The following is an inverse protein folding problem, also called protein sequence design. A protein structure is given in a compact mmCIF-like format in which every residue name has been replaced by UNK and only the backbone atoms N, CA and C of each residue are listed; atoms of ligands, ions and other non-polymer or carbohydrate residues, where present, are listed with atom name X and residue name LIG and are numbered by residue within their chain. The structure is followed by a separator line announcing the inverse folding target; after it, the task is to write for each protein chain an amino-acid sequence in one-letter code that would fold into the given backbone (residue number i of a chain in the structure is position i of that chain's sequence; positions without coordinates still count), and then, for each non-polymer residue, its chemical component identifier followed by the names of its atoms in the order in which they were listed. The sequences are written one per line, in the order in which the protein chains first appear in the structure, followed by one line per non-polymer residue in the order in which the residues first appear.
data_IF_076170245590
#
_entry.id   IF_076170245590
#
_cell.length_a   1.000
_cell.length_b   1.000
_cell.length_c   1.000
_cell.angle_alpha   90.00
_cell.angle_beta   90.00
_cell.angle_gamma   90.00
#
_symmetry.space_group_name_H-M   'P 1'
#
loop_
_entity.id
_entity.type
_entity.pdbx_description
1 polymer ?
#
# COMPACT_ATOMS: atom_id res chain seq x y z
N UNK A 1 8.81 -15.99 23.91
CA UNK A 1 8.41 -17.23 22.63
C UNK A 1 9.53 -18.49 22.93
N UNK A 2 8.91 -19.36 22.94
CA UNK A 2 9.73 -20.71 22.80
C UNK A 2 10.28 -20.94 21.19
N UNK A 3 11.05 -21.43 20.43
CA UNK A 3 11.69 -21.76 19.26
C UNK A 3 10.25 -22.34 18.47
N UNK A 4 9.32 -22.81 18.76
CA UNK A 4 8.45 -23.87 18.76
C UNK A 4 6.96 -22.63 18.06
N UNK A 5 7.38 -21.51 18.44
CA UNK A 5 6.34 -20.31 18.68
C UNK A 5 6.36 -19.49 16.97
N UNK A 6 7.57 -19.61 16.62
CA UNK A 6 8.53 -18.80 16.02
C UNK A 6 8.08 -19.64 14.23
N UNK A 7 7.54 -18.83 13.05
CA UNK A 7 7.75 -19.23 11.92
C UNK A 7 9.37 -19.55 11.27
N UNK A 8 9.85 -20.69 10.95
CA UNK A 8 11.08 -21.37 10.60
C UNK A 8 12.34 -20.68 11.04
N UNK A 9 12.11 -20.80 12.54
CA UNK A 9 13.23 -19.75 13.42
C UNK A 9 13.39 -18.04 13.77
N UNK A 10 12.41 -17.49 12.71
CA UNK A 10 12.50 -16.13 13.02
C UNK A 10 12.48 -15.83 13.59
N UNK A 11 12.55 -15.19 15.16
CA UNK A 11 12.10 -14.71 16.48
C UNK A 11 11.07 -13.05 16.18
N UNK A 12 11.44 -12.59 14.93
CA UNK A 12 10.50 -11.53 14.79
C UNK A 12 8.81 -12.05 13.92
N UNK A 13 8.38 -13.56 14.03
CA UNK A 13 7.32 -13.89 13.17
C UNK A 13 7.09 -14.78 14.08
N UNK A 14 5.71 -14.69 14.52
CA UNK A 14 4.59 -15.46 15.34
C UNK A 14 4.04 -16.51 14.25
N UNK A 15 4.65 -17.91 14.66
CA UNK A 15 3.82 -19.12 13.70
C UNK A 15 2.16 -19.42 14.10
N UNK A 16 2.13 -19.92 13.17
CA UNK A 16 0.69 -20.43 13.23
C UNK A 16 0.28 -20.77 14.20
N UNK A 17 -1.04 -20.87 14.79
CA UNK A 17 -1.61 -21.87 15.73
C UNK A 17 -0.86 -21.27 17.51
N UNK A 18 -0.55 -20.45 17.37
CA UNK A 18 0.45 -19.94 18.54
C UNK A 18 -0.57 -18.81 19.24
N UNK A 19 -0.49 -19.73 20.44
CA UNK A 19 -1.42 -18.65 21.01
C UNK A 19 -0.86 -17.75 22.13
N UNK A 20 -1.14 -16.30 22.59
CA UNK A 20 -0.89 -15.26 22.91
C UNK A 20 -2.50 -14.81 23.39
N UNK A 21 -1.67 -14.50 24.91
CA UNK A 21 -2.72 -14.20 25.85
C UNK A 21 -2.80 -12.77 25.60
N UNK A 22 -4.25 -11.93 25.53
CA UNK A 22 -4.47 -10.90 25.29
C UNK A 22 -4.65 -9.92 26.75
N UNK A 23 -3.69 -8.59 26.98
CA UNK A 23 -4.37 -7.91 28.01
C UNK A 23 -5.61 -7.04 27.49
N UNK A 24 -6.24 -6.68 28.58
CA UNK A 24 -7.46 -5.45 28.47
C UNK A 24 -7.11 -4.99 27.96
N UNK A 25 -5.75 -4.17 27.79
CA UNK A 25 -4.69 -2.94 27.24
C UNK A 25 -4.49 -3.27 25.51
N UNK A 26 -4.50 -4.64 25.21
CA UNK A 26 -4.16 -5.20 23.80
C UNK A 26 -5.69 -5.27 23.29
N UNK A 27 -6.94 -5.91 24.13
CA UNK A 27 -7.98 -5.64 23.49
C UNK A 27 -8.49 -4.35 23.06
N UNK A 28 -8.30 -3.36 23.88
CA UNK A 28 -8.40 -1.44 23.71
C UNK A 28 -7.61 -1.23 22.46
N UNK A 29 -6.43 -1.51 22.88
CA UNK A 29 -5.62 -0.78 21.56
C UNK A 29 -5.89 -1.77 20.11
N UNK A 30 -6.08 -2.84 20.38
CA UNK A 30 -6.77 -3.26 19.11
C UNK A 30 -7.97 -3.04 18.11
N UNK A 31 -8.64 -2.66 19.25
CA UNK A 31 -10.01 -2.21 18.43
C UNK A 31 -9.74 -0.51 18.45
N UNK A 32 -9.01 0.12 18.66
CA UNK A 32 -8.39 1.54 18.51
C UNK A 32 -7.94 1.04 16.82
N UNK A 33 -6.88 0.40 16.93
CA UNK A 33 -6.07 0.03 15.44
C UNK A 33 -7.16 -0.29 14.53
N UNK A 34 -8.07 -0.90 14.98
CA UNK A 34 -8.66 -1.52 13.97
C UNK A 34 -9.80 -0.33 12.91
N UNK A 35 -10.09 0.42 13.96
CA UNK A 35 -11.38 1.78 13.56
C UNK A 35 -10.44 2.63 12.95
N UNK A 36 -9.11 2.77 13.46
CA UNK A 36 -8.75 4.05 13.11
C UNK A 36 -6.90 3.45 12.27
N UNK A 37 -6.93 3.35 10.86
CA UNK A 37 -5.98 3.38 10.20
C UNK A 37 -4.60 4.08 10.27
N UNK A 38 -4.82 5.18 10.74
CA UNK A 38 -3.82 6.63 10.55
C UNK A 38 -3.28 6.42 12.43
N UNK A 39 -4.31 6.03 13.43
CA UNK A 39 -3.92 5.61 14.38
C UNK A 39 -2.88 4.19 14.77
N UNK A 40 -2.93 3.27 13.90
CA UNK A 40 -2.45 2.08 13.56
C UNK A 40 -0.52 2.53 12.73
N UNK A 41 -1.15 3.60 12.16
CA UNK A 41 -0.13 4.25 11.37
C UNK A 41 1.31 4.89 12.03
N UNK A 42 1.01 5.46 13.14
CA UNK A 42 1.43 5.88 13.98
C UNK A 42 2.26 5.55 15.15
N UNK A 43 1.46 4.42 15.98
CA UNK A 43 1.55 3.88 16.92
C UNK A 43 2.48 2.96 16.72
N UNK A 44 2.05 1.48 15.69
CA UNK A 44 2.46 0.42 15.47
C UNK A 44 3.38 0.16 13.99
N UNK A 45 3.37 1.52 13.39
CA UNK A 45 4.32 0.81 11.87
C UNK A 45 5.50 1.03 12.15
N UNK A 46 6.63 0.57 11.83
CA UNK A 46 7.67 1.01 11.77
C UNK A 46 8.41 0.84 10.30
N UNK A 47 9.05 1.43 9.76
CA UNK A 47 9.78 1.74 8.26
C UNK A 47 11.48 2.05 8.30
N UNK A 48 12.12 1.62 7.49
CA UNK A 48 13.78 1.45 7.21
C UNK A 48 13.24 3.62 6.82
N UNK A 49 14.32 4.39 7.11
CA UNK A 49 14.41 5.68 6.84
C UNK A 49 16.32 5.91 6.63
N UNK A 50 16.40 6.07 5.29
CA UNK A 50 17.88 6.23 4.78
C UNK A 50 18.95 6.85 5.33
N UNK A 51 18.70 7.46 6.33
CA UNK A 51 19.70 8.02 7.70
C UNK A 51 19.65 7.42 8.95
N UNK A 52 18.41 7.37 9.21
CA UNK A 52 18.16 6.76 10.72
C UNK A 52 17.81 5.41 10.85
N UNK A 53 17.92 4.51 9.71
CA UNK A 53 17.60 3.43 10.08
C UNK A 53 16.22 2.77 10.07
N UNK A 54 15.89 1.21 11.16
CA UNK A 54 14.83 1.36 11.63
C UNK A 54 13.80 2.33 12.85
N UNK A 55 12.71 3.16 12.53
CA UNK A 55 12.49 4.38 12.73
C UNK A 55 10.66 4.43 12.69
N UNK A 56 10.06 4.80 13.41
CA UNK A 56 8.55 4.71 13.75
C UNK A 56 8.26 5.86 12.66
N UNK A 57 7.32 5.01 11.68
CA UNK A 57 6.36 5.55 10.99
C UNK A 57 5.81 6.88 11.90
N UNK A 58 6.07 8.07 11.08
CA UNK A 58 5.00 9.25 11.18
C UNK A 58 4.84 9.75 10.19
N UNK A 59 3.55 9.40 9.46
CA UNK A 59 2.76 10.35 8.30
C UNK A 59 2.50 11.70 8.06
N UNK A 60 2.81 12.09 7.34
CA UNK A 60 2.84 13.66 7.20
C UNK A 60 1.55 13.84 7.04
N UNK A 61 0.77 14.92 6.86
CA UNK A 61 -1.00 15.10 6.86
C UNK A 61 -1.35 15.05 5.47
N UNK A 62 -0.31 15.16 4.63
CA UNK A 62 -1.34 14.03 3.19
C UNK A 62 -1.17 12.99 3.15
N UNK A 63 -0.29 11.83 4.12
CA UNK A 63 -0.08 11.26 4.09
C UNK A 63 -1.51 10.05 5.26
N UNK A 64 -1.64 11.27 6.12
CA UNK A 64 -2.62 10.68 6.92
C UNK A 64 -4.43 10.85 5.93
N UNK A 65 -4.23 11.78 5.19
CA UNK A 65 -5.40 12.13 4.27
C UNK A 65 -5.39 10.90 3.42
N UNK A 66 -4.56 10.45 2.60
CA UNK A 66 -4.76 9.36 1.70
C UNK A 66 -4.69 7.76 2.25
N UNK A 67 -3.91 7.60 3.51
CA UNK A 67 -4.63 6.32 4.93
C UNK A 67 -5.94 6.51 4.86
N UNK A 68 -6.69 8.00 5.00
CA UNK A 68 -8.09 7.84 5.30
C UNK A 68 -8.90 8.00 3.89
N UNK A 69 -8.26 8.33 2.88
CA UNK A 69 -9.49 8.02 1.77
C UNK A 69 -9.30 6.51 1.54
N UNK A 70 -8.27 6.09 1.38
CA UNK A 70 -8.22 4.53 1.34
C UNK A 70 -8.85 3.76 1.94
N UNK A 71 -9.23 3.86 2.91
CA UNK A 71 -10.18 3.28 4.24
C UNK A 71 -11.60 3.72 3.90
N UNK A 72 -11.96 5.06 3.45
CA UNK A 72 -13.50 5.47 3.76
C UNK A 72 -14.17 5.37 2.30
N UNK A 73 -12.97 5.48 1.01
CA UNK A 73 -13.81 5.07 0.10
C UNK A 73 -13.88 3.98 -0.80
N UNK A 74 -14.27 3.36 -2.00
CA UNK A 74 -13.85 2.20 -2.67
C UNK A 74 -12.81 2.47 -3.68
N UNK A 75 -12.93 3.85 -4.40
CA UNK A 75 -12.23 3.56 -5.73
C UNK A 75 -11.34 5.00 -5.58
N UNK A 76 -9.65 4.95 -5.47
CA UNK A 76 -8.98 5.64 -5.30
C UNK A 76 -7.77 6.17 -6.43
N UNK A 77 -7.64 7.21 -6.65
CA UNK A 77 -6.51 7.31 -7.79
C UNK A 77 -5.85 8.74 -7.16
N UNK A 78 -4.51 8.06 -7.20
CA UNK A 78 -3.48 9.22 -6.22
C UNK A 78 -2.55 9.74 -7.50
N UNK A 79 -2.48 10.86 -7.61
CA UNK A 79 -1.30 11.52 -8.59
C UNK A 79 -0.29 12.04 -7.54
N UNK A 80 0.69 11.75 -7.70
CA UNK A 80 2.13 11.57 -6.63
C UNK A 80 3.22 12.14 -7.37
N UNK A 81 3.96 12.91 -6.76
CA UNK A 81 5.57 13.28 -6.96
C UNK A 81 6.41 12.03 -6.71
N UNK A 82 7.47 11.91 -7.27
CA UNK A 82 8.30 10.91 -6.57
C UNK A 82 8.61 11.22 -5.20
N UNK A 83 9.67 10.31 -4.46
CA UNK A 83 9.88 10.58 -3.22
C UNK A 83 8.74 11.15 -2.32
N UNK A 84 7.40 11.07 -2.21
CA UNK A 84 6.85 11.30 -1.28
C UNK A 84 5.97 10.57 -0.49
N UNK A 85 6.66 9.40 -0.18
CA UNK A 85 6.35 8.13 0.39
C UNK A 85 5.32 7.43 0.16
N UNK A 86 4.64 7.56 -1.31
CA UNK A 86 3.87 7.03 -1.79
C UNK A 86 3.62 5.40 -1.49
N UNK A 87 4.78 4.81 -1.61
CA UNK A 87 4.85 3.28 -1.23
C UNK A 87 4.82 3.11 -0.01
N UNK A 88 5.27 3.99 1.03
CA UNK A 88 4.76 3.60 3.15
C UNK A 88 3.99 3.88 2.97
N UNK A 89 3.22 5.03 2.37
CA UNK A 89 1.61 5.41 3.06
C UNK A 89 0.76 4.24 2.41
N UNK A 90 0.97 3.74 1.40
CA UNK A 90 0.49 2.31 0.49
C UNK A 90 0.41 1.36 1.37
N UNK A 91 2.04 0.59 1.82
CA UNK A 91 2.02 -0.59 2.86
C UNK A 91 1.66 -0.09 4.22
N UNK A 92 1.58 0.89 4.56
CA UNK A 92 0.77 1.31 5.85
C UNK A 92 -0.76 0.91 6.28
N UNK A 93 -1.38 1.19 4.92
CA UNK A 93 -2.64 0.75 4.72
C UNK A 93 -3.28 -0.59 4.29
N UNK A 94 -2.20 -0.91 3.56
CA UNK A 94 -2.37 -2.46 3.21
C UNK A 94 -2.24 -3.80 4.67
N UNK A 95 -0.52 -2.96 5.56
CA UNK A 95 -0.54 -3.54 6.38
C UNK A 95 -1.59 -3.35 7.60
N UNK A 96 -2.49 -2.53 7.91
CA UNK A 96 -3.25 -2.29 8.32
C UNK A 96 -4.30 -3.27 8.48
N UNK A 97 -5.33 -3.10 7.26
CA UNK A 97 -5.99 -4.04 6.02
C UNK A 97 -5.84 -5.12 6.29
N UNK A 98 -4.67 -5.85 6.41
CA UNK A 98 -4.41 -7.35 6.56
C UNK A 98 -4.39 -8.26 7.16
N UNK A 99 -3.70 -6.97 8.85
CA UNK A 99 -3.66 -7.53 10.32
C UNK A 99 -4.76 -7.49 10.56
N UNK A 100 -5.71 -6.55 10.61
CA UNK A 100 -7.01 -5.99 11.43
C UNK A 100 -8.59 -6.74 10.58
N UNK A 101 -8.30 -7.19 9.95
CA UNK A 101 -9.48 -7.81 9.37
C UNK A 101 -9.37 -9.42 8.68
N UNK A 102 -10.31 -10.71 8.64
CA UNK A 102 -10.01 -11.68 8.47
C UNK A 102 -10.67 -12.04 7.17
N UNK A 103 -9.89 -12.97 6.44
CA UNK A 103 -10.05 -13.29 5.43
C UNK A 103 -9.67 -12.55 4.01
N UNK A 104 -9.26 -11.33 4.28
CA UNK A 104 -9.11 -10.82 2.95
C UNK A 104 -8.16 -11.03 2.01
N UNK A 105 -8.47 -10.89 0.65
CA UNK A 105 -6.92 -11.30 -0.05
C UNK A 105 -6.80 -9.66 -0.62
N UNK A 106 -5.79 -9.83 -1.16
CA UNK A 106 -4.74 -8.28 -1.16
C UNK A 106 -3.90 -8.83 -2.77
N UNK A 107 -4.13 -8.02 -3.78
CA UNK A 107 -3.37 -7.45 -4.62
C UNK A 107 -2.37 -6.85 -4.93
N UNK A 108 -1.15 -7.19 -4.68
CA UNK A 108 0.02 -5.55 -5.15
C UNK A 108 0.60 -5.81 -6.43
N UNK A 109 -0.42 -5.12 -7.21
CA UNK A 109 -0.07 -4.44 -8.80
C UNK A 109 1.12 -3.60 -9.44
N UNK A 110 2.02 -4.59 -9.75
CA UNK A 110 3.04 -2.71 -10.44
C UNK A 110 3.35 -2.98 -11.99
N UNK A 111 4.24 -2.36 -12.41
CA UNK A 111 4.53 -1.90 -13.81
C UNK A 111 5.50 -3.11 -14.00
N UNK A 112 6.26 -3.50 -12.93
CA UNK A 112 7.20 -4.92 -12.94
C UNK A 112 7.07 -5.60 -11.64
N UNK A 113 7.16 -6.77 -12.20
CA UNK A 113 7.26 -8.14 -10.74
C UNK A 113 7.83 -7.63 -9.65
N UNK A 114 9.21 -7.01 -10.21
CA UNK A 114 10.45 -6.79 -9.01
C UNK A 114 9.76 -5.39 -8.31
N UNK A 115 9.22 -4.55 -8.53
CA UNK A 115 8.54 -3.09 -8.35
C UNK A 115 7.26 -3.65 -7.04
N UNK A 116 6.47 -4.78 -7.52
CA UNK A 116 5.73 -5.25 -6.56
C UNK A 116 6.06 -6.19 -5.74
N UNK A 117 7.18 -6.82 -5.51
CA UNK A 117 7.72 -7.42 -4.71
C UNK A 117 8.45 -6.61 -3.58
N UNK A 118 8.89 -5.57 -3.78
CA UNK A 118 9.48 -4.46 -3.12
C UNK A 118 8.74 -4.13 -1.95
N UNK A 119 7.42 -3.52 -2.97
CA UNK A 119 6.05 -3.52 -1.97
C UNK A 119 6.13 -4.48 -0.96
N UNK A 120 6.05 -5.24 -1.34
CA UNK A 120 5.24 -6.61 -0.50
C UNK A 120 6.81 -6.53 0.80
N UNK A 121 8.30 -6.86 0.62
CA UNK A 121 9.40 -6.76 1.26
C UNK A 121 8.95 -5.81 1.97
N UNK A 122 8.60 -4.32 1.79
CA UNK A 122 8.66 -3.56 2.96
C UNK A 122 6.97 -3.36 3.64
N UNK A 123 6.14 -4.57 3.29
CA UNK A 123 5.23 -4.69 4.16
C UNK A 123 5.55 -6.19 4.95
N UNK A 124 6.44 -6.41 4.87
CA UNK A 124 6.61 -7.65 5.16
C UNK A 124 7.39 -7.13 6.49
N UNK A 125 8.74 -6.37 6.46
CA UNK A 125 9.83 -5.67 7.45
C UNK A 125 8.58 -4.52 8.66
N UNK A 126 7.72 -4.44 7.89
CA UNK A 126 6.84 -3.60 9.02
C UNK A 126 6.29 -4.31 9.93
N UNK A 127 5.56 -5.67 9.03
CA UNK A 127 5.09 -6.96 9.97
C UNK A 127 5.64 -7.55 10.76
N UNK A 128 7.13 -7.73 10.69
CA UNK A 128 8.15 -8.35 11.78
C UNK A 128 8.17 -7.65 12.49
N UNK A 129 7.84 -6.07 12.86
CA UNK A 129 8.43 -5.24 13.81
C UNK A 129 7.10 -4.72 14.74
N UNK A 130 6.05 -5.36 14.15
CA UNK A 130 4.29 -5.22 14.84
C UNK A 130 4.81 -5.74 16.51
N UNK A 131 4.02 -5.85 17.39
CA UNK A 131 4.05 -6.69 18.65
C UNK A 131 3.19 -8.01 18.30
N UNK A 132 3.91 -8.58 19.31
CA UNK A 132 3.55 -10.05 19.27
C UNK A 132 1.86 -10.57 19.21
N UNK A 133 1.49 -9.50 19.59
CA UNK A 133 0.11 -9.98 20.28
C UNK A 133 -0.96 -9.38 19.03
N UNK A 134 -0.49 -8.12 18.10
CA UNK A 134 -0.73 -8.12 16.95
C UNK A 134 -0.46 -8.73 16.09
N UNK A 135 0.33 -9.67 15.44
CA UNK A 135 1.04 -10.46 14.72
C UNK A 135 -0.17 -11.44 14.60
N UNK A 136 -1.03 -11.85 13.82
CA UNK A 136 -1.62 -12.64 13.04
C UNK A 136 -0.49 -14.07 13.08
N UNK A 137 -0.16 -15.01 13.27
CA UNK A 137 0.46 -16.00 12.89
C UNK A 137 0.85 -16.49 11.45
N UNK A 138 1.91 -16.95 11.20
CA UNK A 138 2.48 -17.19 9.64
C UNK A 138 1.87 -18.34 9.28
N UNK A 139 1.28 -18.41 8.07
CA UNK A 139 0.99 -19.76 7.58
C UNK A 139 2.23 -20.18 6.06
N UNK A 140 2.26 -19.00 5.33
CA UNK A 140 2.99 -19.05 4.21
C UNK A 140 4.24 -17.19 4.21
N UNK A 141 5.04 -17.30 4.23
CA UNK A 141 5.99 -16.29 3.86
C UNK A 141 6.89 -16.25 2.73
N UNK A 142 6.30 -15.64 1.36
CA UNK A 142 7.32 -15.98 0.13
C UNK A 142 7.42 -14.38 -0.74
N UNK A 143 8.75 -13.83 -1.41
CA UNK A 143 8.59 -13.06 -1.65
C UNK A 143 7.91 -12.35 -2.74
N UNK A 144 7.01 -13.15 -3.14
CA UNK A 144 5.25 -12.78 -3.75
C UNK A 144 4.29 -13.10 -3.07
N UNK A 145 4.17 -13.45 -1.96
CA UNK A 145 3.12 -13.82 -1.26
C UNK A 145 3.62 -14.32 0.25
N UNK A 146 2.22 -13.54 0.87
CA UNK A 146 2.17 -14.02 2.29
C UNK A 146 0.59 -14.52 2.52
N UNK A 147 0.68 -15.36 3.01
CA UNK A 147 -0.45 -15.90 4.18
C UNK A 147 -0.86 -16.18 5.34
N UNK A 148 -1.93 -15.40 6.16
CA UNK A 148 -1.97 -15.55 7.89
C UNK A 148 -3.05 -16.36 8.02
N UNK A 149 -2.74 -16.84 9.59
CA UNK A 149 -3.85 -17.55 10.61
C UNK A 149 -4.74 -17.25 9.98
N UNK A 150 -5.53 -15.58 10.20
CA UNK A 150 -6.75 -15.38 9.92
C UNK A 150 -7.71 -15.04 8.93
N UNK A 151 -7.06 -15.91 7.79
CA UNK A 151 -6.95 -16.33 6.31
C UNK A 151 -6.95 -15.27 5.14
N UNK A 152 -5.83 -14.36 5.88
CA UNK A 152 -5.65 -12.98 4.83
C UNK A 152 -4.28 -13.57 3.83
N UNK A 153 -4.41 -12.72 2.61
CA UNK A 153 -4.01 -13.10 1.66
C UNK A 153 -2.92 -11.86 0.87
N UNK A 154 -1.64 -12.03 0.72
CA UNK A 154 -1.17 -11.04 -0.23
C UNK A 154 -0.33 -11.89 -1.45
N UNK A 155 -0.81 -11.11 -2.58
CA UNK A 155 -0.23 -11.24 -3.53
C UNK A 155 0.44 -10.08 -4.48
N UNK A 156 1.42 -10.03 -4.68
CA UNK A 156 2.19 -9.93 -5.58
C UNK A 156 2.72 -9.60 -6.83
N UNK A 157 2.47 -9.14 -7.53
CA UNK A 157 2.78 -9.17 -9.03
C UNK A 157 2.74 -8.23 -9.86
N UNK A 158 3.63 -8.57 -11.05
CA UNK A 158 3.13 -7.49 -12.57
C UNK A 158 1.27 -7.23 -13.33
N UNK A 159 1.49 -6.18 -12.92
CA UNK A 159 -0.23 -5.75 -13.53
C UNK A 159 -0.21 -6.64 -14.79
N UNK A 160 -1.31 -7.62 -15.49
CA UNK A 160 -1.41 -8.33 -15.94
C UNK A 160 -3.40 -9.34 -16.32
N UNK A 161 -3.74 -9.11 -17.04
CA UNK A 161 -4.53 -10.37 -17.26
C UNK A 161 -4.56 -11.46 -16.67
N UNK A 162 -3.38 -11.99 -16.80
CA UNK A 162 -3.67 -13.71 -15.99
C UNK A 162 -3.24 -13.35 -14.76
N UNK A 163 -2.43 -12.42 -13.87
CA UNK A 163 -1.88 -12.36 -12.79
C UNK A 163 -3.35 -12.14 -12.14
N UNK A 164 -4.42 -12.18 -12.28
CA UNK A 164 -5.90 -11.33 -11.25
C UNK A 164 -7.04 -12.59 -11.94
N UNK A 165 -6.60 -13.30 -13.33
CA UNK A 165 -8.22 -14.01 -13.48
C UNK A 165 -8.10 -15.23 -12.41
N UNK A 166 -9.61 -15.42 -12.24
CA UNK A 166 -9.92 -16.18 -11.70
C UNK A 166 -9.35 -16.38 -10.04
N UNK A 167 -9.48 -14.98 -9.81
CA UNK A 167 -9.10 -14.57 -8.24
C UNK A 167 -9.85 -13.25 -7.83
N UNK A 168 -10.60 -13.50 -6.41
CA UNK A 168 -11.36 -12.52 -6.00
C UNK A 168 -10.36 -11.90 -4.83
N UNK A 169 -10.69 -10.42 -5.13
CA UNK A 169 -9.62 -8.94 -3.95
C UNK A 169 -10.62 -8.59 -3.31
N UNK A 170 -10.40 -8.24 -2.16
CA UNK A 170 -11.04 -6.63 -1.27
C UNK A 170 -10.05 -5.85 -1.68
N UNK A 171 -8.73 -5.83 -1.97
CA UNK A 171 -8.30 -4.61 -2.89
C UNK A 171 -7.45 -5.27 -3.45
N UNK A 172 -7.36 -4.00 -4.77
CA UNK A 172 -6.36 -4.18 -5.59
C UNK A 172 -5.69 -2.84 -5.31
N UNK A 173 -4.05 -2.76 -5.33
CA UNK A 173 -3.39 -1.89 -5.07
C UNK A 173 -2.23 -2.27 -6.44
N UNK A 174 -2.80 -0.95 -6.91
CA UNK A 174 -1.70 -0.66 -8.50
C UNK A 174 -0.96 0.22 -8.39
N UNK A 175 0.76 0.16 -8.01
CA UNK A 175 1.63 0.62 -8.19
C UNK A 175 1.91 0.94 -9.52
N UNK A 176 2.25 2.30 -9.74
CA UNK A 176 3.13 3.10 -10.72
C UNK A 176 2.11 2.95 -11.88
N UNK A 177 1.23 2.85 -12.23
CA UNK A 177 -0.12 2.44 -12.84
C UNK A 177 -0.12 3.30 -14.27
N UNK A 178 0.59 4.63 -14.21
CA UNK A 178 0.67 5.29 -15.58
C UNK A 178 2.04 4.44 -16.47
N UNK A 179 2.39 3.78 -15.77
CA UNK A 179 4.06 3.91 -16.75
C UNK A 179 3.53 1.74 -17.27
N UNK A 180 2.02 1.45 -16.80
CA UNK A 180 1.49 0.32 -17.51
C UNK A 180 1.51 0.64 -18.96
N UNK A 181 1.70 -0.42 -20.15
CA UNK A 181 1.15 0.13 -21.21
C UNK A 181 -0.61 -0.11 -22.05
N UNK A 182 -0.53 0.85 -22.45
CA UNK A 182 -2.13 1.21 -22.62
C UNK A 182 -3.12 -0.35 -23.10
N UNK A 183 -2.36 -1.29 -23.73
CA UNK A 183 -3.16 -1.96 -24.22
C UNK A 183 -3.42 -3.47 -22.83
N UNK A 184 -2.30 -3.23 -22.18
CA UNK A 184 -2.29 -4.26 -20.91
C UNK A 184 -3.02 -3.49 -19.84
N UNK A 185 -3.18 -2.37 -20.06
CA UNK A 185 -4.02 -1.59 -19.01
C UNK A 185 -5.51 -2.19 -19.12
N UNK A 186 -6.15 -2.06 -20.49
CA UNK A 186 -7.27 -1.95 -20.83
C UNK A 186 -7.52 -3.78 -20.63
N UNK A 187 -6.73 -4.52 -21.50
CA UNK A 187 -6.73 -5.78 -20.80
C UNK A 187 -7.12 -6.48 -19.29
N UNK A 188 -6.21 -5.57 -18.64
CA UNK A 188 -5.87 -5.86 -17.27
C UNK A 188 -7.86 -5.83 -16.86
N UNK A 189 -8.03 -4.59 -16.79
CA UNK A 189 -9.57 -3.58 -16.65
C UNK A 189 -10.51 -4.64 -16.71
N UNK A 190 -10.38 -4.90 -18.14
CA UNK A 190 -11.80 -5.86 -18.71
C UNK A 190 -11.22 -7.24 -17.89
N UNK A 191 -9.97 -7.84 -17.45
CA UNK A 191 -10.14 -9.50 -17.00
C UNK A 191 -11.00 -9.42 -15.23
N UNK A 192 -10.60 -7.70 -14.66
CA UNK A 192 -10.84 -7.93 -13.29
C UNK A 192 -11.74 -7.05 -13.11
N UNK A 193 -12.71 -6.34 -14.04
CA UNK A 193 -13.95 -5.83 -13.91
C UNK A 193 -15.16 -6.45 -13.13
N UNK A 194 -15.05 -7.54 -13.44
CA UNK A 194 -15.92 -8.40 -12.81
C UNK A 194 -16.12 -8.66 -11.74
N UNK A 195 -14.72 -9.01 -11.45
CA UNK A 195 -14.59 -9.37 -10.06
C UNK A 195 -14.53 -8.14 -9.25
N UNK A 196 -14.61 -7.24 -9.31
CA UNK A 196 -14.21 -5.67 -8.54
C UNK A 196 -16.20 -5.77 -8.61
N UNK A 197 -17.08 -5.68 -9.67
CA UNK A 197 -18.50 -5.39 -9.37
C UNK A 197 -19.19 -6.40 -8.61
N UNK A 198 -18.76 -7.65 -8.65
CA UNK A 198 -19.22 -8.87 -8.24
C UNK A 198 -19.37 -8.17 -6.53
N UNK A 199 -18.26 -7.59 -6.07
CA UNK A 199 -18.17 -7.35 -4.65
C UNK A 199 -18.62 -5.80 -4.34
N UNK A 200 -19.32 -6.06 -2.96
CA UNK A 200 -19.83 -4.09 -2.90
C UNK A 200 -18.60 -3.85 -2.16
N UNK A 201 -17.76 -4.14 -1.59
CA UNK A 201 -16.71 -3.79 -0.43
C UNK A 201 -15.12 -3.48 -1.09
N UNK A 202 -15.39 -4.33 -2.27
CA UNK A 202 -13.72 -4.31 -3.28
C UNK A 202 -13.53 -3.30 -3.39
N UNK A 203 -11.62 -2.60 -2.93
CA UNK A 203 -11.50 -1.35 -3.13
C UNK A 203 -10.23 -1.78 -4.41
N UNK A 204 -10.31 -0.72 -5.26
CA UNK A 204 -9.16 -0.56 -6.20
C UNK A 204 -8.40 1.31 -5.49
N UNK A 205 -7.03 1.02 -5.58
CA UNK A 205 -6.66 2.29 -5.26
C UNK A 205 -5.53 2.62 -6.48
N UNK A 206 -5.13 3.26 -7.57
CA UNK A 206 -4.09 3.63 -8.51
C UNK A 206 -3.17 4.91 -7.76
N UNK A 207 -2.24 4.40 -7.43
CA UNK A 207 -1.18 5.46 -7.41
C UNK A 207 -0.31 5.60 -8.69
N UNK A 208 0.45 6.95 -8.71
CA UNK A 208 1.11 6.91 -9.66
C UNK A 208 1.68 8.44 -9.51
N UNK A 209 2.76 8.42 -10.29
CA UNK A 209 3.18 9.79 -10.99
C UNK A 209 3.08 9.82 -12.24
N UNK A 210 2.40 10.89 -12.62
CA UNK A 210 2.01 11.06 -13.93
C UNK A 210 3.14 10.65 -15.02
N UNK A 211 2.37 10.21 -16.44
CA UNK A 211 3.46 10.04 -17.59
C UNK A 211 2.83 10.21 -18.56
N UNK A 212 2.56 11.19 -18.91
CA UNK A 212 1.77 11.57 -20.02
C UNK A 212 0.63 11.31 -20.51
N UNK A 213 -0.36 11.41 -21.05
CA UNK A 213 -1.40 11.58 -21.79
C UNK A 213 -1.77 9.68 -21.85
N UNK A 214 -2.27 8.95 -20.98
CA UNK A 214 -1.99 7.75 -21.43
C UNK A 214 -3.59 7.08 -20.43
N UNK A 215 -3.91 6.01 -19.87
CA UNK A 215 -5.16 5.34 -19.18
C UNK A 215 -4.94 6.27 -18.32
N UNK A 216 -3.94 6.14 -17.20
CA UNK A 216 -3.95 7.05 -15.93
C UNK A 216 -4.39 8.51 -16.15
N UNK A 217 -4.05 9.28 -17.09
CA UNK A 217 -4.62 10.71 -17.36
C UNK A 217 -6.28 10.35 -17.77
N UNK A 218 -6.76 9.61 -18.23
CA UNK A 218 -7.73 9.19 -18.37
C UNK A 218 -8.74 9.15 -17.57
N UNK A 219 -8.15 8.02 -16.29
CA UNK A 219 -9.12 7.87 -15.29
C UNK A 219 -8.92 8.64 -14.21
N UNK A 220 -7.93 9.81 -14.57
CA UNK A 220 -7.69 10.75 -13.43
C UNK A 220 -8.87 12.18 -13.77
N UNK A 221 -8.67 12.25 -15.30
CA UNK A 221 -9.13 13.69 -16.06
C UNK A 221 -10.78 13.31 -15.50
N UNK A 222 -11.45 11.50 -16.21
CA UNK A 222 -12.51 11.70 -16.03
C UNK A 222 -12.96 11.83 -13.98
N UNK A 223 -12.04 11.32 -13.16
CA UNK A 223 -12.51 11.43 -11.62
C UNK A 223 -12.31 12.97 -11.02
N UNK A 224 -11.79 13.77 -11.38
CA UNK A 224 -11.61 15.12 -11.49
C UNK A 224 -13.06 15.88 -11.97
N UNK A 225 -14.07 15.17 -12.71
CA UNK A 225 -14.80 15.59 -13.64
C UNK A 225 -16.09 15.00 -13.16
N UNK A 226 -16.37 13.81 -11.73
CA UNK A 226 -16.89 13.05 -11.02
C UNK A 226 -17.70 12.45 -12.50
N UNK A 227 -17.00 11.83 -13.65
CA UNK A 227 -17.35 10.60 -15.07
C UNK A 227 -17.29 9.47 -14.41
N UNK A 228 -16.24 9.18 -13.14
CA UNK A 228 -15.98 7.93 -12.51
C UNK A 228 -15.95 8.21 -10.97
N UNK A 229 -16.39 6.77 -10.51
CA UNK A 229 -16.74 6.53 -8.90
C UNK A 229 -15.19 6.76 -8.36
N UNK A 230 -14.18 6.89 -8.81
CA UNK A 230 -12.66 7.34 -8.39
C UNK A 230 -12.81 8.86 -7.68
N UNK A 231 -12.04 9.13 -6.23
CA UNK A 231 -12.13 9.91 -5.44
C UNK A 231 -10.33 10.23 -5.97
N UNK A 232 -10.23 11.45 -6.72
CA UNK A 232 -8.79 11.78 -7.22
C UNK A 232 -8.14 12.93 -5.64
N UNK A 233 -6.93 11.81 -5.39
CA UNK A 233 -5.95 12.76 -4.41
C UNK A 233 -4.70 13.62 -5.13
N UNK A 234 -4.31 14.54 -5.50
CA UNK A 234 -3.39 14.93 -6.02
C UNK A 234 -2.36 15.97 -4.76
N UNK A 235 -1.28 15.06 -4.25
CA UNK A 235 -0.10 15.82 -3.50
C UNK A 235 1.09 16.24 -4.27
N UNK A 236 1.54 17.58 -4.04
CA UNK A 236 2.44 18.57 -4.30
C UNK A 236 3.12 18.26 -3.84
N UNK A 237 4.61 18.51 -4.47
CA UNK A 237 5.93 17.94 -3.81
C UNK A 237 6.00 19.28 -2.91
N UNK A 238 6.05 20.53 -2.78
CA UNK A 238 5.88 21.25 -1.56
C UNK A 238 4.86 20.91 -0.26
N UNK A 239 4.57 19.66 -0.52
CA UNK A 239 3.77 19.32 0.78
C UNK A 239 4.96 18.21 1.47
N UNK A 240 5.66 17.97 1.07
CA UNK A 240 6.49 17.16 1.70
C UNK A 240 7.35 18.15 2.52
N UNK A 241 7.67 17.87 4.03
CA UNK A 241 8.28 18.55 4.95
C UNK A 241 9.63 18.80 4.01
N UNK A 242 10.36 19.93 3.96
CA UNK A 242 11.94 19.95 3.61
C UNK A 242 11.92 20.35 2.43
N UNK A 243 10.45 20.74 1.46
CA UNK A 243 10.68 21.15 -0.10
C UNK A 243 10.19 22.34 -0.48
N UNK A 244 10.85 23.46 0.05
CA UNK A 244 10.79 24.61 -0.27
C UNK A 244 11.32 25.00 -1.58
N UNK A 245 11.50 26.87 -2.01
CA UNK A 245 11.69 26.84 -2.98
C UNK A 245 12.90 27.51 -2.99
N UNK A 246 14.12 26.93 -2.43
CA UNK A 246 15.48 26.73 -2.27
C UNK A 246 15.31 25.39 -2.20
N UNK A 247 15.15 23.99 -1.81
CA UNK A 247 15.38 22.90 -2.13
C UNK A 247 14.85 22.78 -3.95
N UNK A 248 13.77 23.22 -4.49
CA UNK A 248 13.36 23.32 -5.79
C UNK A 248 14.40 23.77 -6.40
N UNK A 249 15.19 25.14 -6.40
CA UNK A 249 16.02 25.60 -7.26
C UNK A 249 17.08 24.70 -7.06
N UNK A 250 17.31 24.21 -6.18
CA UNK A 250 18.85 23.31 -5.94
C UNK A 250 18.79 22.03 -6.95
N UNK A 251 17.71 21.51 -6.59
CA UNK A 251 17.09 20.79 -7.41
C UNK A 251 17.19 20.57 -8.88
N UNK A 252 16.68 21.72 -9.41
CA UNK A 252 16.68 22.26 -10.69
C UNK A 252 18.08 22.55 -11.06
N UNK A 253 18.94 22.86 -10.23
CA UNK A 253 20.04 23.38 -11.17
C UNK A 253 21.06 21.77 -11.26
N UNK A 254 20.60 20.92 -10.23
CA UNK A 254 21.26 19.34 -10.39
C UNK A 254 20.83 18.84 -11.44
N UNK A 255 19.62 19.03 -11.81
CA UNK A 255 18.96 18.39 -13.10
C UNK A 255 18.89 19.13 -14.20
N UNK A 256 17.88 19.50 -14.68
CA UNK A 256 17.03 20.44 -15.01
C UNK A 256 15.87 20.57 -14.90
N UNK A 257 15.30 22.06 -15.64
CA UNK A 257 13.54 22.38 -15.07
C UNK A 257 12.71 21.42 -15.81
N UNK A 258 13.21 20.65 -16.83
CA UNK A 258 12.42 19.85 -17.61
C UNK A 258 12.29 18.47 -17.04
N UNK A 259 13.32 18.36 -16.34
CA UNK A 259 13.37 17.02 -15.85
C UNK A 259 12.68 17.09 -14.52
N UNK A 260 12.71 18.18 -13.71
CA UNK A 260 11.94 19.05 -12.42
C UNK A 260 10.26 18.47 -12.49
N UNK A 261 9.85 19.48 -13.12
CA UNK A 261 8.81 19.16 -14.19
C UNK A 261 7.96 17.46 -14.97
N UNK A 262 8.73 16.44 -15.09
CA UNK A 262 8.84 15.43 -15.12
C UNK A 262 8.26 14.50 -13.61
N UNK A 263 9.08 14.98 -12.28
CA UNK A 263 9.08 13.99 -11.87
C UNK A 263 8.64 14.51 -10.01
N UNK A 264 8.68 15.84 -10.20
CA UNK A 264 7.61 16.47 -9.46
C UNK A 264 6.83 17.75 -9.62
#
# INVERSE_FOLDING_TARGET
MNNNDVYLGNPNLKKANTTIEFTEDNIREFLKCKEDPVYFANNYMKIVSLDEGLVQFKPYDFQEKLINNFHENRFNICKMPRQTGKSTTSVAYLLHYCVLNDSVNIGILANKAATAGDLLGRLQTAYENLPKWMQQGIISWNKGSLELENGSKILAASTSASAVRGMSFNILFLDEFAFVPNHIAESFFASVYPTITSGKSTKVIMVSTPHGMNHFYRYWHDAERSKNEYIPTDVHWSEVPGRDADWKAQTIANTSEQQFKVEF
#
